data_IF_884624057628
#
_entry.id   IF_884624057628
#
_cell.length_a   1.000
_cell.length_b   1.000
_cell.length_c   1.000
_cell.angle_alpha   90.00
_cell.angle_beta   90.00
_cell.angle_gamma   90.00
#
_symmetry.space_group_name_H-M   'P 1'
#
loop_
_entity.id
_entity.type
_entity.pdbx_description
1 polymer ?
#
# COMPACT_ATOMS: atom_id res chain seq x y z
N UNK A 1 -0.62 21.03 -11.79
CA UNK A 1 -0.87 20.09 -11.34
C UNK A 1 -1.53 18.94 -13.14
N UNK A 2 -0.99 17.56 -12.44
CA UNK A 2 -1.67 16.34 -13.28
C UNK A 2 -3.14 16.58 -13.61
N UNK A 3 -3.11 16.70 -15.20
CA UNK A 3 -4.64 15.93 -15.47
C UNK A 3 -5.25 14.57 -15.23
N UNK A 4 -6.11 14.56 -14.67
CA UNK A 4 -6.70 13.13 -14.35
C UNK A 4 -6.31 12.17 -15.04
N UNK A 5 -6.36 12.02 -16.52
CA UNK A 5 -5.85 11.41 -17.22
C UNK A 5 -4.53 10.70 -17.06
N UNK A 6 -3.06 12.04 -16.89
CA UNK A 6 -2.05 11.81 -15.98
C UNK A 6 -1.92 10.57 -15.09
N UNK A 7 -2.90 11.60 -14.11
CA UNK A 7 -2.93 10.60 -13.00
C UNK A 7 -2.97 9.36 -12.47
N UNK A 8 -4.02 8.83 -13.45
CA UNK A 8 -4.36 7.67 -13.93
C UNK A 8 -3.46 6.36 -14.07
N UNK A 9 -2.94 7.70 -15.56
CA UNK A 9 -1.88 6.58 -15.99
C UNK A 9 -0.30 6.24 -15.26
N UNK A 10 -0.48 7.28 -13.90
CA UNK A 10 0.81 7.30 -13.15
C UNK A 10 0.35 6.08 -12.37
N UNK A 11 -0.96 5.70 -11.30
CA UNK A 11 -1.78 4.49 -10.75
C UNK A 11 -1.41 3.80 -11.74
N UNK A 12 -1.91 3.58 -13.28
CA UNK A 12 -1.44 1.89 -13.48
C UNK A 12 -0.37 1.31 -13.88
N UNK A 13 1.18 2.85 -13.73
CA UNK A 13 1.97 2.23 -13.91
C UNK A 13 2.54 1.45 -12.63
N UNK A 14 2.08 2.72 -11.22
CA UNK A 14 2.73 1.81 -10.10
C UNK A 14 2.07 0.89 -9.84
N UNK A 15 1.07 0.36 -10.28
CA UNK A 15 -0.05 -1.04 -10.29
C UNK A 15 1.47 -1.88 -10.84
N UNK A 16 1.44 -1.73 -12.16
CA UNK A 16 2.25 -2.73 -12.70
C UNK A 16 3.46 -2.96 -12.12
N UNK A 17 4.03 -2.23 -11.92
CA UNK A 17 5.76 -2.42 -11.15
C UNK A 17 5.48 -3.01 -9.82
N UNK A 18 4.20 -2.65 -8.65
CA UNK A 18 4.31 -3.46 -7.69
C UNK A 18 4.33 -4.66 -8.26
N UNK A 19 3.27 -4.99 -8.91
CA UNK A 19 2.74 -6.55 -9.60
C UNK A 19 4.01 -7.19 -10.26
N UNK A 20 4.69 -7.05 -10.57
CA UNK A 20 5.90 -7.83 -11.16
C UNK A 20 7.18 -7.24 -9.84
N UNK A 21 7.20 -6.38 -8.98
CA UNK A 21 8.17 -6.58 -8.35
C UNK A 21 8.32 -7.67 -6.90
N UNK A 22 6.61 -8.04 -6.99
CA UNK A 22 6.45 -8.99 -6.69
C UNK A 22 6.34 -10.44 -6.35
N UNK A 23 6.25 -10.35 -8.31
CA UNK A 23 5.96 -12.06 -8.81
C UNK A 23 6.43 -12.36 -8.11
N UNK A 24 6.24 -14.06 -7.71
CA UNK A 24 7.58 -15.35 -7.22
C UNK A 24 7.47 -15.12 -5.49
N UNK A 25 6.97 -14.30 -4.98
CA UNK A 25 7.54 -13.82 -3.76
C UNK A 25 5.77 -14.48 -2.66
N UNK A 26 6.45 -14.86 -1.83
CA UNK A 26 5.57 -15.90 -0.85
C UNK A 26 4.96 -14.33 -0.15
N UNK A 27 3.94 -14.77 0.81
CA UNK A 27 3.20 -14.40 1.87
C UNK A 27 4.48 -13.93 2.96
N UNK A 28 5.20 -15.30 3.36
CA UNK A 28 6.56 -15.24 4.25
C UNK A 28 7.53 -14.40 3.69
N UNK A 29 7.75 -14.39 2.42
CA UNK A 29 9.28 -13.35 2.53
C UNK A 29 8.20 -11.35 2.34
N UNK A 30 6.92 -11.53 2.38
CA UNK A 30 6.39 -10.21 2.56
C UNK A 30 6.72 -9.62 3.44
N UNK A 31 6.69 -10.36 4.71
CA UNK A 31 6.65 -10.07 6.34
C UNK A 31 8.01 -10.04 7.23
N UNK A 32 8.90 -10.60 5.92
CA UNK A 32 10.31 -10.22 6.38
C UNK A 32 10.76 -8.83 6.62
N UNK A 33 11.23 -8.52 7.80
CA UNK A 33 11.99 -7.06 8.25
C UNK A 33 13.50 -7.06 8.01
N UNK A 34 13.91 -6.38 7.41
CA UNK A 34 15.28 -6.24 6.18
C UNK A 34 15.99 -5.47 7.79
N UNK A 35 17.19 -5.78 6.98
CA UNK A 35 18.21 -5.60 8.22
C UNK A 35 19.05 -4.35 8.02
N UNK A 36 17.90 -3.13 7.61
CA UNK A 36 18.32 -1.76 7.44
C UNK A 36 16.46 -0.90 8.18
N UNK A 37 16.57 0.27 8.13
CA UNK A 37 15.69 1.06 8.58
C UNK A 37 14.53 0.86 7.50
N UNK A 38 13.51 0.32 7.92
CA UNK A 38 12.77 0.08 6.66
C UNK A 38 11.43 -0.60 7.01
N UNK A 39 10.35 -0.81 6.47
CA UNK A 39 8.87 -1.27 7.04
C UNK A 39 9.32 -2.49 6.07
N UNK A 40 8.47 -3.71 6.61
CA UNK A 40 8.55 -5.27 5.45
C UNK A 40 7.76 -4.90 4.51
N UNK A 41 7.70 -5.79 3.48
CA UNK A 41 6.62 -5.18 2.22
C UNK A 41 4.99 -5.19 2.59
N UNK A 42 4.61 -6.45 3.70
CA UNK A 42 3.42 -6.80 3.28
C UNK A 42 2.85 -4.70 4.06
N UNK A 43 3.64 -4.38 4.75
CA UNK A 43 3.33 -3.01 5.61
C UNK A 43 3.10 -2.03 4.37
N UNK A 44 4.30 -2.34 3.68
CA UNK A 44 4.17 -1.12 2.28
C UNK A 44 3.24 -1.21 1.06
N UNK A 45 2.65 -2.66 1.68
CA UNK A 45 1.52 -2.57 0.24
C UNK A 45 0.21 -2.48 1.12
N UNK A 46 0.00 -2.91 2.31
CA UNK A 46 -1.21 -2.66 3.27
C UNK A 46 -1.23 -1.08 3.05
N UNK A 47 -0.07 0.08 3.39
CA UNK A 47 0.24 1.05 3.62
C UNK A 47 -0.70 1.69 2.20
N UNK A 48 0.08 1.45 1.40
CA UNK A 48 -0.42 1.96 -0.41
C UNK A 48 -2.31 1.58 -0.40
N UNK A 49 -2.67 0.35 0.15
CA UNK A 49 -4.11 0.05 0.00
C UNK A 49 -4.38 1.23 0.64
N UNK A 50 -4.71 1.25 1.78
CA UNK A 50 -5.54 2.05 2.92
C UNK A 50 -5.58 3.64 2.27
N UNK A 51 -4.52 4.20 1.60
CA UNK A 51 -4.14 5.56 1.64
C UNK A 51 -4.91 5.95 0.19
N UNK A 52 -4.42 5.01 -0.96
CA UNK A 52 -5.33 4.35 -2.04
C UNK A 52 -6.98 4.29 -1.92
N UNK A 53 -7.97 4.06 -1.07
CA UNK A 53 -8.47 3.62 -0.59
C UNK A 53 -9.20 5.29 0.22
N UNK A 54 -8.72 5.39 1.36
CA UNK A 54 -8.93 7.31 1.61
C UNK A 54 -8.80 8.17 0.53
N UNK A 55 -7.59 8.19 -0.62
CA UNK A 55 -8.08 9.72 -1.93
C UNK A 55 -9.24 8.78 -2.61
N UNK A 56 -9.32 7.87 -2.57
CA UNK A 56 -10.84 7.67 -3.25
C UNK A 56 -12.04 7.88 -2.61
N UNK A 57 -12.22 8.42 -1.42
CA UNK A 57 -12.56 8.66 -0.43
C UNK A 57 -12.70 10.59 -0.74
N UNK A 58 -11.95 10.78 -0.61
CA UNK A 58 -11.45 12.61 -1.39
C UNK A 58 -12.50 12.86 -2.50
N UNK A 59 -12.23 11.73 -3.55
CA UNK A 59 -12.74 11.88 -4.88
C UNK A 59 -14.77 11.39 -4.85
N UNK A 60 -15.11 10.65 -4.29
CA UNK A 60 -16.53 10.23 -4.79
C UNK A 60 -17.15 10.56 -3.06
N UNK A 61 -16.36 10.64 -1.97
CA UNK A 61 -17.46 11.59 -0.56
C UNK A 61 -17.80 10.00 -0.03
N UNK A 62 -17.51 8.95 -0.67
CA UNK A 62 -18.27 7.48 0.37
C UNK A 62 -17.09 6.52 0.58
N UNK A 63 -15.91 6.44 -0.16
CA UNK A 63 -14.88 5.56 0.08
C UNK A 63 -14.12 5.68 1.42
N UNK A 64 -13.90 4.49 2.16
CA UNK A 64 -13.24 5.04 3.05
C UNK A 64 -12.56 3.63 3.46
N UNK A 65 -11.24 3.74 3.85
CA UNK A 65 -10.68 1.83 4.32
C UNK A 65 -11.06 1.11 5.34
N UNK A 66 -11.12 0.30 5.55
CA UNK A 66 -11.88 -0.31 6.99
C UNK A 66 -11.12 0.02 8.17
N UNK A 67 -12.18 0.25 9.38
CA UNK A 67 -11.00 0.98 10.31
C UNK A 67 -9.83 -0.12 10.96
N UNK A 68 -10.10 -1.32 10.75
CA UNK A 68 -8.95 -2.18 11.35
C UNK A 68 -8.06 -2.47 10.35
N UNK A 69 -8.13 -2.40 9.12
CA UNK A 69 -7.35 -2.52 7.87
C UNK A 69 -6.09 -1.18 8.37
N UNK A 70 -7.17 -0.10 8.62
CA UNK A 70 -6.29 1.29 8.50
C UNK A 70 -5.41 1.09 10.13
N UNK A 71 -6.10 0.82 10.99
CA UNK A 71 -4.77 1.07 12.05
C UNK A 71 -3.97 -0.37 12.54
N UNK A 72 -3.96 -1.36 11.28
CA UNK A 72 -2.39 -1.96 11.24
C UNK A 72 -1.61 -1.52 9.88
N UNK A 73 -2.20 -0.65 9.19
CA UNK A 73 -1.29 -0.06 8.20
C UNK A 73 -1.64 1.84 7.28
N UNK A 74 -2.34 2.24 8.38
CA UNK A 74 -2.09 3.63 8.73
C UNK A 74 -0.92 4.35 9.05
N UNK A 75 -0.63 5.65 9.21
CA UNK A 75 0.57 6.52 8.86
C UNK A 75 0.55 6.33 10.74
N UNK A 76 1.71 5.32 11.28
CA UNK A 76 2.53 5.37 12.72
C UNK A 76 2.03 4.03 13.47
N UNK A 77 1.40 3.02 12.18
CA UNK A 77 1.58 1.35 12.77
C UNK A 77 2.94 1.13 12.95
N UNK A 78 2.87 -0.26 13.64
CA UNK A 78 4.15 -1.11 13.61
C UNK A 78 3.88 -1.93 12.55
N UNK A 79 4.98 -2.55 12.06
CA UNK A 79 4.43 -3.58 10.96
C UNK A 79 4.17 -4.42 11.53
N UNK A 80 3.87 -5.43 10.50
CA UNK A 80 3.18 -6.56 10.95
C UNK A 80 4.12 -7.95 10.69
N UNK A 81 5.01 -8.22 11.03
CA UNK A 81 6.30 -8.95 11.25
C UNK A 81 6.28 -10.18 11.88
N UNK A 82 6.98 -11.62 11.13
CA UNK A 82 6.53 -12.87 11.54
C UNK A 82 7.38 -13.38 12.57
N UNK A 83 8.19 -12.21 13.42
CA UNK A 83 9.29 -11.82 14.86
C UNK A 83 8.51 -11.53 15.73
#
# INVERSE_FOLDING_TARGET
>A
MPTPKQYISHIGLIDRIIKRKTEGLTQADSMQQLPFPGNCMNWNLGHILVYRMQYLGVIDGVSKPDPEEFAIYGAGSEPLTDS
#
